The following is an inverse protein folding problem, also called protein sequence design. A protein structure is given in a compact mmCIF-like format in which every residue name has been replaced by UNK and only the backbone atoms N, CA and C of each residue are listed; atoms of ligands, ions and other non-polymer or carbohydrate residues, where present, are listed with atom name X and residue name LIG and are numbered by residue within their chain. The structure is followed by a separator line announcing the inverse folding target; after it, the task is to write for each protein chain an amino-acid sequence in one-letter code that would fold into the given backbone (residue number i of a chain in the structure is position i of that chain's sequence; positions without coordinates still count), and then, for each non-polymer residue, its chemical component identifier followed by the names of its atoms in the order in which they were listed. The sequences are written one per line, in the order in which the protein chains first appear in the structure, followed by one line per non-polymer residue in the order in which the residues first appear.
data_IF_664119884265
#
_entry.id   IF_664119884265
#
_cell.length_a   1.000
_cell.length_b   1.000
_cell.length_c   1.000
_cell.angle_alpha   90.00
_cell.angle_beta   90.00
_cell.angle_gamma   90.00
#
_symmetry.space_group_name_H-M   'P 1'
#
loop_
_entity.id
_entity.type
_entity.pdbx_description
1 polymer ?
#
# COMPACT_ATOMS: atom_id res chain seq x y z
N UNK A 1 30.10 21.19 -52.72
CA UNK A 1 28.91 20.54 -52.87
C UNK A 1 29.49 19.27 -52.52
N UNK A 2 30.22 18.59 -51.98
CA UNK A 2 30.33 17.23 -51.61
C UNK A 2 29.58 16.80 -50.08
N UNK A 3 29.82 18.32 -49.19
CA UNK A 3 29.77 18.55 -47.63
C UNK A 3 28.31 18.69 -47.22
N UNK A 4 27.72 19.02 -48.23
CA UNK A 4 26.08 19.42 -48.08
C UNK A 4 24.97 18.16 -48.00
N UNK A 5 26.22 17.26 -49.11
CA UNK A 5 24.95 15.30 -49.06
C UNK A 5 25.40 14.74 -47.88
N UNK A 6 26.64 14.68 -47.01
CA UNK A 6 26.30 13.69 -46.08
C UNK A 6 25.86 14.65 -44.79
N UNK A 7 25.43 15.92 -44.57
CA UNK A 7 24.72 16.28 -43.85
C UNK A 7 23.00 16.06 -43.42
N UNK A 8 22.56 15.55 -44.14
CA UNK A 8 21.12 15.16 -44.62
C UNK A 8 21.10 14.15 -43.98
N UNK A 9 21.64 13.36 -44.28
CA UNK A 9 20.93 11.70 -43.35
C UNK A 9 21.99 11.88 -42.05
N UNK A 10 22.99 12.41 -41.65
CA UNK A 10 23.32 12.75 -39.96
C UNK A 10 22.32 13.87 -39.52
N UNK A 11 21.53 14.78 -39.74
CA UNK A 11 20.42 15.07 -39.20
C UNK A 11 18.87 14.62 -38.87
N UNK A 12 18.93 13.28 -39.96
CA UNK A 12 17.44 12.35 -40.34
C UNK A 12 17.91 11.37 -39.09
N UNK A 13 18.74 10.99 -38.31
CA UNK A 13 19.45 10.09 -37.50
C UNK A 13 18.72 10.98 -35.99
N UNK A 14 19.75 12.30 -36.62
CA UNK A 14 19.58 12.96 -34.76
C UNK A 14 18.23 13.28 -34.39
N UNK A 15 17.31 13.69 -35.32
CA UNK A 15 16.06 13.90 -35.41
C UNK A 15 15.07 12.48 -34.92
N UNK A 16 15.85 10.72 -35.64
CA UNK A 16 14.53 10.10 -35.17
C UNK A 16 15.20 9.80 -33.81
N UNK A 17 16.54 9.55 -33.34
CA UNK A 17 17.52 9.23 -32.12
C UNK A 17 16.09 10.10 -30.69
N UNK A 18 16.24 11.30 -31.04
CA UNK A 18 15.43 11.91 -30.30
C UNK A 18 13.93 12.02 -29.84
N UNK A 19 13.14 11.50 -31.29
CA UNK A 19 11.72 11.02 -30.94
C UNK A 19 12.11 9.16 -30.01
N UNK A 20 12.74 8.55 -29.89
CA UNK A 20 13.01 7.65 -29.00
C UNK A 20 12.47 7.64 -27.61
N UNK A 21 13.24 9.10 -27.11
CA UNK A 21 13.07 9.58 -25.86
C UNK A 21 11.51 9.78 -25.13
N UNK A 22 10.89 9.76 -26.18
CA UNK A 22 9.33 9.93 -25.16
C UNK A 22 9.33 8.33 -24.57
N UNK A 23 9.86 8.43 -23.27
CA UNK A 23 9.04 7.46 -22.55
C UNK A 23 7.91 7.65 -22.41
N UNK A 24 6.83 6.51 -22.61
CA UNK A 24 5.58 6.13 -21.86
C UNK A 24 5.58 6.63 -21.37
N UNK A 25 5.75 7.42 -20.43
CA UNK A 25 4.22 8.32 -19.52
C UNK A 25 3.02 6.39 -19.69
N UNK A 26 3.40 6.18 -18.16
CA UNK A 26 2.42 5.21 -17.92
C UNK A 26 1.16 6.18 -17.95
N UNK A 27 -0.10 5.34 -18.83
CA UNK A 27 -1.40 6.48 -18.98
C UNK A 27 -1.49 5.93 -17.51
N UNK A 28 -1.76 6.92 -16.10
CA UNK A 28 -2.75 6.39 -15.30
C UNK A 28 -4.08 6.96 -15.37
N UNK A 29 -5.01 5.77 -15.69
CA UNK A 29 -6.25 6.27 -15.81
C UNK A 29 -6.12 6.53 -14.78
N UNK A 30 -6.41 8.40 -14.76
CA UNK A 30 -7.18 8.79 -13.53
C UNK A 30 -8.97 8.12 -13.36
N UNK A 31 -9.37 7.32 -12.53
CA UNK A 31 -10.30 6.75 -12.24
C UNK A 31 -10.88 7.62 -11.47
N UNK A 32 -10.68 8.65 -10.89
CA UNK A 32 -10.89 9.43 -9.51
C UNK A 32 -11.08 9.34 -7.86
N UNK A 33 -10.44 8.00 -8.61
CA UNK A 33 -10.13 7.03 -7.20
C UNK A 33 -8.86 7.85 -6.23
N UNK A 34 -9.22 8.43 -5.42
CA UNK A 34 -8.27 9.50 -4.40
C UNK A 34 -7.80 8.06 -3.27
N UNK A 35 -6.42 7.68 -3.21
CA UNK A 35 -6.43 7.02 -2.29
C UNK A 35 -6.27 7.56 -0.84
N UNK A 36 -6.98 7.79 -0.25
CA UNK A 36 -7.22 8.67 1.20
C UNK A 36 -5.96 8.08 2.04
N UNK A 37 -5.21 6.79 2.03
CA UNK A 37 -4.95 6.27 2.89
C UNK A 37 -3.10 6.91 2.56
N UNK A 38 -2.55 6.79 1.58
CA UNK A 38 -1.37 7.21 1.03
C UNK A 38 -1.82 8.56 1.87
N UNK A 39 -2.46 9.17 1.65
CA UNK A 39 -2.68 10.81 2.24
C UNK A 39 -2.10 10.56 4.24
N UNK A 40 -3.06 9.85 4.47
CA UNK A 40 -2.73 9.70 5.62
C UNK A 40 -1.20 9.19 6.73
N UNK A 41 -1.14 10.36 7.91
CA UNK A 41 -0.19 10.22 8.42
C UNK A 41 -0.41 10.15 9.94
N UNK A 42 0.48 9.38 10.66
CA UNK A 42 0.57 9.03 11.53
C UNK A 42 0.98 10.23 12.37
N UNK A 43 0.10 10.41 13.33
CA UNK A 43 0.80 12.00 14.19
C UNK A 43 1.77 11.65 15.19
N UNK A 44 2.98 11.44 15.10
CA UNK A 44 3.66 10.95 15.88
C UNK A 44 3.68 11.91 17.34
N UNK A 45 3.27 12.54 17.22
CA UNK A 45 3.22 14.13 18.48
C UNK A 45 1.98 14.22 19.14
N UNK A 46 0.74 13.39 18.60
CA UNK A 46 -0.35 13.58 19.48
C UNK A 46 -0.30 13.19 20.84
N UNK A 47 -0.85 13.11 21.93
CA UNK A 47 -0.99 12.78 23.02
C UNK A 47 -1.57 11.45 23.29
N UNK A 48 -2.57 10.99 22.04
CA UNK A 48 -2.94 9.60 22.80
C UNK A 48 -1.82 8.69 22.76
N UNK A 49 -1.77 8.02 23.32
CA UNK A 49 -0.97 6.77 24.24
C UNK A 49 -0.61 6.12 22.82
N UNK A 50 0.47 5.48 22.57
CA UNK A 50 1.74 4.80 21.19
C UNK A 50 1.92 3.67 22.52
N UNK A 51 1.69 2.30 21.97
CA UNK A 51 2.86 1.17 22.66
C UNK A 51 2.50 0.07 21.77
N UNK A 52 3.91 -0.56 21.33
CA UNK A 52 4.59 -1.40 20.60
C UNK A 52 3.85 -2.53 20.73
N UNK A 53 3.62 -2.98 19.49
CA UNK A 53 2.86 -4.50 19.31
C UNK A 53 3.12 -5.16 17.89
N UNK A 54 3.28 -6.88 18.17
CA UNK A 54 3.70 -7.75 17.35
C UNK A 54 2.22 -8.44 17.19
N UNK A 55 1.76 -8.86 15.97
CA UNK A 55 1.27 -9.34 15.07
C UNK A 55 1.57 -10.83 16.02
N UNK A 56 -0.16 -11.41 16.20
CA UNK A 56 0.51 -12.78 17.21
C UNK A 56 -0.70 -14.01 15.67
N UNK A 57 -1.45 -13.14 15.97
CA UNK A 57 -3.17 -14.17 14.38
C UNK A 57 -3.60 -13.22 13.93
N UNK A 58 -3.69 -13.41 13.08
CA UNK A 58 -4.49 -12.33 12.07
C UNK A 58 -6.39 -13.31 12.18
N UNK A 59 -7.27 -13.25 12.37
CA UNK A 59 -8.87 -13.58 12.98
C UNK A 59 -9.45 -13.41 11.29
N UNK A 60 -9.78 -12.07 11.13
CA UNK A 60 -10.48 -11.88 9.89
C UNK A 60 -10.04 -10.40 9.25
N UNK A 61 -10.63 -9.80 8.59
CA UNK A 61 -9.92 -8.95 7.54
C UNK A 61 -10.06 -7.19 8.85
N UNK A 62 -11.01 -7.44 9.83
CA UNK A 62 -11.02 -6.27 10.88
C UNK A 62 -10.75 -6.74 12.18
N UNK A 63 -10.13 -8.73 12.43
CA UNK A 63 -10.38 -8.53 13.95
C UNK A 63 -8.29 -8.94 14.22
N UNK A 64 -7.65 -8.55 14.81
CA UNK A 64 -5.97 -9.59 14.66
C UNK A 64 -5.87 -9.12 16.25
N UNK A 65 -5.16 -10.29 16.40
CA UNK A 65 -4.60 -10.40 18.25
C UNK A 65 -3.46 -10.37 17.91
N UNK A 66 -2.71 -9.22 18.81
CA UNK A 66 -1.67 -8.70 19.09
C UNK A 66 -0.61 -9.14 20.31
N UNK A 67 0.52 -9.18 20.62
CA UNK A 67 1.36 -9.31 21.39
C UNK A 67 1.44 -7.87 21.86
N UNK A 68 1.17 -7.56 23.66
CA UNK A 68 1.09 -6.11 23.73
C UNK A 68 1.94 -6.60 25.34
N UNK A 69 2.98 -5.15 25.50
CA UNK A 69 3.44 -5.35 26.97
C UNK A 69 1.70 -5.77 28.25
N UNK A 70 2.25 -6.57 29.65
CA UNK A 70 1.39 -6.91 30.24
C UNK A 70 0.63 -5.87 30.76
N UNK A 71 1.19 -4.22 30.71
CA UNK A 71 0.92 -2.95 31.18
C UNK A 71 0.04 -2.67 30.47
N UNK A 72 -0.57 -3.27 29.18
CA UNK A 72 -1.44 -2.82 28.30
C UNK A 72 -2.77 -3.78 28.81
N UNK A 73 -2.01 -5.19 28.37
CA UNK A 73 -3.01 -6.35 28.62
C UNK A 73 -2.28 -7.42 29.48
N UNK A 74 -3.17 -7.73 31.08
CA UNK A 74 -2.31 -8.75 31.94
C UNK A 74 -1.93 -9.93 31.30
N UNK A 75 -2.72 -10.50 30.02
CA UNK A 75 -2.31 -11.82 29.56
C UNK A 75 -1.08 -11.48 28.31
N UNK A 76 -0.42 -10.47 27.55
CA UNK A 76 0.42 -9.90 26.81
C UNK A 76 -0.19 -10.08 26.36
N UNK A 77 -1.73 -10.12 25.36
CA UNK A 77 -2.39 -10.55 24.32
C UNK A 77 -3.54 -9.22 23.77
N UNK A 78 -4.01 -8.80 23.51
CA UNK A 78 -4.58 -7.47 22.98
C UNK A 78 -5.37 -8.39 21.77
N UNK A 79 -7.07 -8.91 21.63
CA UNK A 79 -7.67 -8.32 20.93
C UNK A 79 -8.16 -7.39 20.69
N UNK A 80 -7.87 -7.30 19.35
CA UNK A 80 -7.94 -5.92 18.62
C UNK A 80 -9.14 -6.19 17.34
N UNK A 81 -10.52 -5.21 17.04
CA UNK A 81 -11.09 -5.12 16.45
C UNK A 81 -10.92 -3.80 15.69
N UNK A 82 -10.85 -3.62 14.50
CA UNK A 82 -10.32 -1.97 14.03
C UNK A 82 -11.65 -1.16 13.97
N UNK A 83 -11.09 -0.18 14.51
CA UNK A 83 -12.39 0.91 14.53
C UNK A 83 -12.85 1.62 13.31
N UNK A 84 -13.98 1.58 13.28
CA UNK A 84 -14.74 1.93 12.21
C UNK A 84 -14.69 1.10 10.82
N UNK A 85 -14.11 -0.14 11.12
CA UNK A 85 -13.78 -1.59 10.17
C UNK A 85 -14.48 -2.36 10.03
N UNK A 86 -15.23 -2.62 9.07
CA UNK A 86 -16.60 -3.99 9.41
C UNK A 86 -16.37 -4.78 7.89
N UNK A 87 -15.85 -6.04 7.98
CA UNK A 87 -15.42 -6.39 7.03
C UNK A 87 -16.32 -8.02 6.94
N UNK A 88 -16.39 -9.00 5.61
CA UNK A 88 -16.86 -10.05 5.84
C UNK A 88 -16.20 -10.83 6.51
N UNK A 89 -17.00 -12.17 7.08
CA UNK A 89 -16.01 -13.18 7.74
C UNK A 89 -15.51 -13.95 7.08
N UNK A 90 -14.10 -14.11 7.61
CA UNK A 90 -13.40 -15.38 6.91
C UNK A 90 -13.28 -16.63 7.91
N UNK A 91 -13.95 -16.19 9.55
CA UNK A 91 -13.53 -17.71 10.05
C UNK A 91 -15.07 -17.41 10.15
N UNK A 92 -15.37 -19.15 10.58
CA UNK A 92 -17.05 -19.37 11.49
C UNK A 92 -17.94 -19.64 10.16
N UNK A 93 -18.95 -19.07 10.10
CA UNK A 93 -19.40 -18.55 8.61
C UNK A 93 -18.84 -17.80 8.24
N UNK A 94 -17.98 -18.40 6.96
CA UNK A 94 -17.29 -17.78 5.79
C UNK A 94 -18.42 -16.68 5.13
N UNK A 95 -17.82 -15.56 4.44
CA UNK A 95 -18.82 -14.44 3.47
C UNK A 95 -17.87 -14.56 2.77
N UNK A 96 -18.97 -13.86 1.59
CA UNK A 96 -18.31 -13.96 0.49
C UNK A 96 -17.10 -12.20 0.53
N UNK A 97 -16.08 -12.42 -0.38
CA UNK A 97 -14.83 -11.32 0.16
C UNK A 97 -14.10 -11.61 1.12
N UNK A 98 -15.22 -12.46 2.88
CA UNK A 98 -14.20 -12.48 4.50
C UNK A 98 -12.68 -12.68 3.74
N UNK A 99 -12.26 -14.00 3.44
CA UNK A 99 -10.91 -14.13 3.02
C UNK A 99 -10.27 -13.65 2.32
N UNK A 100 -10.68 -12.44 1.16
CA UNK A 100 -9.87 -11.82 0.61
C UNK A 100 -9.83 -10.50 1.25
N UNK A 101 -10.61 -10.13 2.21
CA UNK A 101 -10.40 -9.30 3.31
C UNK A 101 -9.29 -9.33 3.81
N UNK A 102 -9.63 -10.62 4.96
CA UNK A 102 -8.40 -11.07 5.94
C UNK A 102 -7.18 -10.91 5.31
N UNK A 103 -6.74 -11.20 3.87
CA UNK A 103 -4.93 -11.53 2.97
C UNK A 103 -5.07 -9.84 3.12
N UNK A 104 -5.99 -9.07 2.59
CA UNK A 104 -5.24 -7.28 2.39
C UNK A 104 -4.95 -7.19 4.09
N UNK A 105 -5.85 -7.55 4.95
CA UNK A 105 -5.05 -7.03 6.01
C UNK A 105 -4.00 -7.51 6.40
N UNK A 106 -3.96 -8.76 6.08
CA UNK A 106 -2.37 -9.76 6.63
C UNK A 106 -0.84 -8.81 5.64
N UNK A 107 -1.37 -8.48 4.25
CA UNK A 107 -0.49 -7.83 3.47
C UNK A 107 0.04 -6.40 4.14
N UNK A 108 -1.05 -5.26 4.58
CA UNK A 108 -1.00 -4.58 4.98
C UNK A 108 -0.34 -4.09 6.00
N UNK A 109 -0.53 -5.01 7.33
CA UNK A 109 0.32 -5.65 8.84
C UNK A 109 1.39 -5.69 8.16
N UNK A 110 2.03 -6.92 7.46
CA UNK A 110 2.96 -7.41 7.26
C UNK A 110 4.38 -6.52 6.74
N UNK A 111 3.73 -5.45 5.80
CA UNK A 111 4.55 -3.89 5.12
C UNK A 111 4.30 -2.96 6.18
N UNK A 112 3.33 -3.08 7.19
CA UNK A 112 4.38 -1.79 8.24
C UNK A 112 5.07 -1.51 9.06
N UNK A 113 5.66 -0.81 8.93
CA UNK A 113 7.47 -0.49 9.31
C UNK A 113 6.84 0.24 11.10
N UNK A 114 7.33 0.01 11.84
CA UNK A 114 7.12 0.37 13.25
C UNK A 114 8.32 1.67 13.55
#
# INVERSE_FOLDING_TARGET
MKTLRNLFPLLLTLTLLLCTASGAAAETTDDGFVDYVAQLKLNMSSATAKTSATVRTHVDGDTVHFYVPESVCADGVLKARFLALNTPESTGKIEEYGVAASHFTQEKLASAVS
#
